data_IF_180464656339
#
_entry.id   IF_180464656339
#
_cell.length_a   1.000
_cell.length_b   1.000
_cell.length_c   1.000
_cell.angle_alpha   90.00
_cell.angle_beta   90.00
_cell.angle_gamma   90.00
#
_symmetry.space_group_name_H-M   'P 1'
#
loop_
_entity.id
_entity.type
_entity.pdbx_description
1 polymer ?
#
# COMPACT_ATOMS: atom_id res chain seq x y z
N UNK A 1 -37.89 -11.80 -21.68
CA UNK A 1 -37.26 -13.08 -21.12
C UNK A 1 -36.05 -12.78 -20.37
N UNK A 2 -35.67 -11.88 -19.00
CA UNK A 2 -35.10 -11.30 -18.79
C UNK A 2 -34.39 -12.85 -17.87
N UNK A 3 -33.05 -13.14 -18.09
CA UNK A 3 -31.90 -14.00 -17.53
C UNK A 3 -31.13 -13.29 -16.31
N UNK A 4 -31.65 -12.51 -15.67
CA UNK A 4 -30.36 -12.31 -14.23
C UNK A 4 -29.19 -13.80 -14.30
N UNK A 5 -28.13 -13.63 -14.19
CA UNK A 5 -27.42 -14.34 -13.11
C UNK A 5 -26.33 -13.21 -12.57
N UNK A 6 -27.11 -13.85 -10.89
CA UNK A 6 -26.14 -12.98 -9.95
C UNK A 6 -25.15 -14.36 -9.49
N UNK A 7 -24.22 -14.12 -9.36
CA UNK A 7 -23.43 -15.25 -8.52
C UNK A 7 -22.76 -14.63 -7.50
N UNK A 8 -23.07 -14.79 -6.18
CA UNK A 8 -22.56 -15.07 -4.85
C UNK A 8 -21.29 -14.81 -4.07
N UNK A 9 -21.96 -13.66 -3.58
CA UNK A 9 -20.47 -13.00 -2.63
C UNK A 9 -20.22 -14.24 -1.38
N UNK A 10 -19.44 -14.71 -1.24
CA UNK A 10 -19.39 -15.79 0.09
C UNK A 10 -19.01 -14.28 1.68
N UNK A 11 -19.84 -14.13 2.26
CA UNK A 11 -20.30 -13.40 3.24
C UNK A 11 -19.12 -14.19 4.38
N UNK A 12 -17.47 -13.79 5.12
CA UNK A 12 -17.08 -14.49 6.11
C UNK A 12 -18.27 -13.67 7.27
N UNK A 13 -18.54 -14.36 8.21
CA UNK A 13 -18.79 -13.79 9.60
C UNK A 13 -17.86 -14.71 10.47
N UNK A 14 -16.98 -13.98 10.90
CA UNK A 14 -16.19 -14.43 12.67
C UNK A 14 -17.10 -13.96 13.32
N UNK A 15 -17.82 -14.83 13.99
CA UNK A 15 -18.48 -14.78 15.33
C UNK A 15 -17.33 -14.38 16.78
N UNK A 16 -16.94 -13.21 16.88
CA UNK A 16 -16.20 -13.05 18.13
C UNK A 16 -16.46 -13.42 19.42
N UNK A 17 -16.33 -14.69 20.00
CA UNK A 17 -17.49 -14.97 21.71
C UNK A 17 -16.57 -13.52 22.71
N UNK A 18 -17.45 -13.44 23.70
CA UNK A 18 -16.95 -12.72 24.31
C UNK A 18 -16.45 -13.06 26.00
N UNK A 19 -14.92 -12.33 26.38
CA UNK A 19 -15.28 -13.16 27.48
C UNK A 19 -15.31 -13.15 28.45
N UNK A 20 -15.37 -14.04 29.39
CA UNK A 20 -16.06 -14.78 30.84
C UNK A 20 -15.40 -13.68 31.68
N UNK A 21 -16.26 -13.13 32.74
CA UNK A 21 -16.23 -12.11 33.61
C UNK A 21 -15.82 -12.99 34.97
N UNK A 22 -14.62 -13.14 35.73
CA UNK A 22 -14.43 -13.40 36.84
C UNK A 22 -14.08 -12.24 37.92
N UNK A 23 -15.75 -12.15 38.67
CA UNK A 23 -15.94 -11.16 39.38
C UNK A 23 -14.72 -11.78 40.85
N UNK A 24 -14.23 -10.78 41.49
CA UNK A 24 -13.45 -11.27 42.66
C UNK A 24 -13.46 -9.70 43.52
N UNK A 25 -13.68 -10.01 44.68
CA UNK A 25 -14.45 -9.25 45.91
C UNK A 25 -13.17 -7.87 46.18
N UNK A 26 -13.62 -6.79 46.25
CA UNK A 26 -13.56 -5.38 47.56
C UNK A 26 -12.15 -5.49 47.98
N UNK A 27 -11.51 -4.84 48.23
CA UNK A 27 -10.63 -4.16 49.22
C UNK A 27 -10.45 -2.04 48.73
N UNK A 28 -11.45 -1.59 50.18
CA UNK A 28 -11.45 -0.32 50.41
C UNK A 28 -9.82 0.01 50.90
N UNK A 29 -9.15 0.83 50.46
CA UNK A 29 -8.25 1.68 51.45
C UNK A 29 -7.78 3.01 50.49
N UNK A 30 -8.22 3.76 51.44
CA UNK A 30 -7.71 5.47 51.77
C UNK A 30 -6.87 5.80 50.58
N UNK A 31 -6.84 6.73 49.82
CA UNK A 31 -5.64 8.10 49.99
C UNK A 31 -4.41 8.28 49.78
N UNK A 32 -3.46 8.58 48.90
CA UNK A 32 -3.04 9.73 48.54
C UNK A 32 -2.59 10.41 47.25
N UNK A 33 -2.69 11.40 47.34
CA UNK A 33 -2.31 12.57 46.25
C UNK A 33 -1.23 11.77 45.41
N UNK A 34 -1.27 11.39 44.13
CA UNK A 34 -0.55 11.99 43.17
C UNK A 34 -1.05 11.73 41.44
N UNK A 35 -1.74 12.61 41.02
CA UNK A 35 -2.08 12.53 39.32
C UNK A 35 -1.04 12.27 38.27
N UNK A 36 -0.75 10.75 38.60
CA UNK A 36 0.05 10.52 37.82
C UNK A 36 -0.71 9.97 36.38
N UNK A 37 -0.62 11.48 35.72
CA UNK A 37 -1.04 11.73 34.36
C UNK A 37 0.31 11.03 33.83
N UNK A 38 0.58 9.69 33.27
CA UNK A 38 1.08 9.50 32.32
C UNK A 38 0.95 9.95 31.37
N UNK A 39 0.95 10.90 30.86
CA UNK A 39 1.61 11.35 29.35
C UNK A 39 2.54 10.26 28.99
N UNK A 40 1.12 9.28 28.06
CA UNK A 40 1.90 8.51 27.04
C UNK A 40 1.84 9.29 26.40
N UNK A 41 3.23 9.76 25.73
CA UNK A 41 3.61 10.90 25.00
C UNK A 41 3.16 9.70 23.70
N UNK A 42 2.20 10.18 22.98
CA UNK A 42 1.59 9.66 21.62
C UNK A 42 3.00 9.47 20.86
N UNK A 43 3.48 8.32 20.70
CA UNK A 43 4.28 8.04 19.82
C UNK A 43 4.15 8.41 18.32
N UNK A 44 4.63 9.16 18.12
CA UNK A 44 3.97 9.30 16.85
C UNK A 44 4.84 8.49 15.69
N UNK A 45 4.13 8.09 15.41
CA UNK A 45 3.91 6.64 14.54
C UNK A 45 4.28 7.06 12.47
N UNK A 46 5.83 7.75 12.82
CA UNK A 46 6.11 7.85 11.42
C UNK A 46 6.02 6.81 10.60
N UNK A 47 5.59 6.82 9.18
CA UNK A 47 5.44 5.64 8.32
C UNK A 47 7.34 5.40 8.22
N UNK A 48 7.34 4.46 7.91
CA UNK A 48 8.55 3.30 7.27
C UNK A 48 10.14 4.63 7.30
N UNK A 49 10.98 4.90 7.21
CA UNK A 49 12.49 5.70 6.86
C UNK A 49 12.81 5.38 5.35
N UNK A 50 11.95 4.11 5.00
CA UNK A 50 12.42 3.99 3.24
C UNK A 50 11.36 4.66 2.48
N UNK A 51 11.25 5.09 1.57
CA UNK A 51 10.38 5.15 0.59
C UNK A 51 10.54 4.73 -0.53
N UNK A 52 9.08 4.28 -1.25
CA UNK A 52 9.21 3.46 -2.39
C UNK A 52 9.70 4.41 -3.96
N UNK A 53 9.66 4.88 -3.77
CA UNK A 53 10.68 6.11 -4.85
C UNK A 53 11.80 5.73 -4.94
N UNK A 54 12.54 5.30 -4.33
CA UNK A 54 14.02 5.16 -4.21
C UNK A 54 13.92 3.67 -4.84
N UNK A 55 13.12 2.89 -5.07
CA UNK A 55 12.97 1.42 -5.47
C UNK A 55 12.60 1.11 -6.88
N UNK A 56 11.66 2.36 -7.26
CA UNK A 56 11.03 2.85 -8.65
C UNK A 56 12.71 3.10 -9.55
N UNK A 57 13.24 4.22 -8.83
CA UNK A 57 14.02 4.87 -9.82
C UNK A 57 15.42 3.77 -9.67
N UNK A 58 15.47 2.57 -8.82
CA UNK A 58 16.42 1.62 -8.85
C UNK A 58 16.23 0.67 -10.68
N UNK A 59 14.54 0.16 -10.52
CA UNK A 59 14.46 -0.54 -11.04
C UNK A 59 14.32 0.28 -12.36
N UNK A 60 14.30 1.32 -12.54
CA UNK A 60 14.09 2.32 -13.81
C UNK A 60 15.48 2.09 -14.10
N UNK A 61 16.83 2.64 -13.79
CA UNK A 61 17.62 2.45 -14.06
C UNK A 61 18.44 1.30 -14.33
N UNK A 62 18.09 0.17 -13.51
CA UNK A 62 18.47 -1.46 -14.00
C UNK A 62 18.18 -1.63 -15.25
N UNK A 63 16.83 -1.32 -15.70
CA UNK A 63 16.04 -1.42 -16.98
C UNK A 63 16.32 -0.61 -17.99
N UNK A 64 16.67 0.61 -17.84
CA UNK A 64 17.54 1.24 -18.73
C UNK A 64 19.06 1.09 -19.20
N UNK A 65 19.38 0.71 -18.10
CA UNK A 65 20.80 -0.44 -18.74
C UNK A 65 20.88 -1.51 -19.19
N UNK A 66 19.64 -2.39 -19.33
CA UNK A 66 19.59 -3.50 -19.99
C UNK A 66 18.73 -3.23 -21.39
N UNK A 67 17.69 -1.87 -21.58
CA UNK A 67 17.13 -1.40 -22.70
C UNK A 67 16.75 -0.36 -22.70
N UNK A 68 16.26 0.09 -24.49
CA UNK A 68 15.93 1.48 -24.49
C UNK A 68 14.82 1.77 -24.03
N UNK A 69 14.30 2.39 -22.67
CA UNK A 69 12.59 3.18 -22.31
C UNK A 69 12.28 3.70 -22.99
N UNK A 70 11.17 4.09 -23.15
CA UNK A 70 10.46 5.28 -24.15
C UNK A 70 9.32 5.26 -23.12
N UNK A 71 8.99 6.77 -22.82
CA UNK A 71 7.62 7.13 -22.18
C UNK A 71 6.43 6.55 -22.91
N UNK A 72 5.36 6.14 -22.40
CA UNK A 72 4.10 5.33 -23.10
C UNK A 72 3.28 6.59 -23.40
N UNK A 73 2.43 6.40 -23.79
CA UNK A 73 1.57 7.53 -24.01
C UNK A 73 0.57 7.59 -22.73
N UNK A 74 0.23 6.67 -22.03
CA UNK A 74 -0.52 6.74 -20.72
C UNK A 74 0.67 7.63 -20.04
N UNK A 75 1.62 8.42 -20.16
CA UNK A 75 2.54 8.88 -19.29
C UNK A 75 1.92 10.23 -19.18
N UNK A 76 1.65 11.20 -20.52
CA UNK A 76 0.79 12.06 -20.62
C UNK A 76 -0.33 11.79 -19.83
N UNK A 77 -1.11 11.49 -20.05
CA UNK A 77 -2.70 11.02 -19.05
C UNK A 77 -2.24 10.96 -17.96
N UNK A 78 -1.07 10.44 -17.07
CA UNK A 78 -1.19 9.81 -15.61
C UNK A 78 0.13 10.03 -15.12
N UNK A 79 0.13 11.23 -14.97
CA UNK A 79 1.35 11.06 -14.78
C UNK A 79 1.13 11.14 -12.85
N UNK A 80 0.74 12.62 -12.62
CA UNK A 80 0.29 12.68 -11.15
C UNK A 80 -0.92 12.69 -10.94
N UNK A 81 -1.45 12.62 -9.64
CA UNK A 81 -3.20 13.11 -9.13
C UNK A 81 -2.91 12.97 -7.54
N UNK A 82 -3.60 14.32 -7.34
CA UNK A 82 -3.74 14.95 -6.09
C UNK A 82 -5.20 14.22 -5.44
N UNK A 83 -5.12 13.80 -4.25
CA UNK A 83 -6.24 13.23 -3.95
C UNK A 83 -7.13 13.86 -3.37
N UNK A 84 -8.32 14.04 -3.56
CA UNK A 84 -9.75 14.70 -2.83
C UNK A 84 -9.58 15.99 -1.50
N UNK A 85 -9.05 15.42 -0.79
CA UNK A 85 -8.71 16.00 0.87
C UNK A 85 -7.23 16.85 0.18
N UNK A 86 -6.23 16.72 -0.79
CA UNK A 86 -5.35 17.49 -0.79
C UNK A 86 -4.21 16.92 -0.12
N UNK A 87 -4.21 15.70 0.83
CA UNK A 87 -3.27 15.11 1.70
C UNK A 87 -2.23 14.11 1.38
N UNK A 88 -2.61 13.35 -0.17
CA UNK A 88 -2.11 12.16 -0.53
C UNK A 88 -1.38 13.03 -2.50
N UNK A 89 -0.42 13.04 -2.91
CA UNK A 89 -0.10 12.68 -4.29
C UNK A 89 0.21 11.66 -4.70
N UNK A 90 -0.46 10.86 -5.47
CA UNK A 90 -0.41 9.40 -6.38
C UNK A 90 0.63 10.06 -7.33
N UNK A 91 1.85 9.58 -7.63
CA UNK A 91 2.64 9.91 -8.65
C UNK A 91 2.85 8.36 -9.76
N UNK A 92 2.59 8.51 -11.04
CA UNK A 92 2.18 7.52 -11.78
C UNK A 92 3.76 7.76 -13.10
N UNK A 93 4.23 6.35 -13.45
CA UNK A 93 4.82 6.04 -14.85
C UNK A 93 4.97 5.02 -15.24
N UNK A 94 5.10 5.58 -16.79
CA UNK A 94 4.80 4.72 -18.00
C UNK A 94 5.84 4.67 -18.86
N UNK A 95 5.73 3.23 -19.26
CA UNK A 95 7.56 3.33 -19.90
C UNK A 95 7.10 2.21 -21.10
N UNK A 96 7.42 2.13 -22.12
CA UNK A 96 7.78 0.74 -23.33
C UNK A 96 8.97 0.28 -23.85
N UNK A 97 9.33 -0.54 -23.93
CA UNK A 97 10.58 -1.02 -24.80
C UNK A 97 9.98 -1.51 -25.65
N UNK A 98 11.51 -2.78 -26.46
CA UNK A 98 11.07 -3.24 -27.73
C UNK A 98 10.60 -4.81 -26.75
N UNK A 99 10.73 -5.27 -25.98
CA UNK A 99 10.24 -6.30 -26.11
C UNK A 99 8.99 -6.46 -24.04
N UNK A 100 8.57 -4.82 -23.76
CA UNK A 100 8.01 -4.76 -22.90
C UNK A 100 6.72 -3.75 -23.01
N UNK A 101 5.86 -4.23 -23.49
CA UNK A 101 4.57 -3.71 -23.86
C UNK A 101 4.05 -2.52 -22.86
N UNK A 102 4.41 -2.65 -21.50
CA UNK A 102 3.90 -1.64 -20.90
C UNK A 102 4.85 -2.17 -19.46
N UNK A 103 5.61 -0.82 -18.99
CA UNK A 103 6.37 -1.21 -17.38
C UNK A 103 5.87 0.32 -16.93
N UNK A 104 5.41 -0.49 -15.94
CA UNK A 104 4.48 0.81 -14.75
C UNK A 104 4.82 0.86 -13.87
N UNK A 105 5.02 1.95 -12.93
CA UNK A 105 4.74 2.70 -11.42
C UNK A 105 3.45 3.42 -11.05
N UNK A 106 3.23 2.91 -9.76
CA UNK A 106 2.37 4.12 -9.00
C UNK A 106 2.73 3.59 -7.70
N UNK A 107 2.96 4.87 -6.89
CA UNK A 107 3.39 5.32 -5.67
C UNK A 107 2.56 6.52 -4.96
N UNK A 108 2.12 5.83 -3.57
CA UNK A 108 1.43 7.12 -2.85
C UNK A 108 2.46 7.52 -1.45
N UNK A 109 2.99 8.45 -1.38
CA UNK A 109 3.07 8.76 0.07
C UNK A 109 2.45 9.97 0.91
N UNK A 110 2.41 9.41 2.21
CA UNK A 110 1.74 10.68 3.29
C UNK A 110 3.24 10.30 3.66
N UNK A 111 2.24 10.92 5.36
CA UNK A 111 2.38 11.13 6.44
C UNK A 111 2.59 9.64 7.37
N UNK A 112 1.27 9.11 6.88
CA UNK A 112 0.54 7.68 7.54
C UNK A 112 0.70 6.44 6.46
N UNK A 113 0.87 6.37 5.15
CA UNK A 113 1.21 5.29 4.93
C UNK A 113 1.96 5.44 3.55
N UNK A 114 2.47 4.35 2.76
CA UNK A 114 3.33 4.11 1.24
C UNK A 114 2.58 3.38 0.56
N UNK A 115 2.58 3.55 -0.76
CA UNK A 115 2.14 2.30 -1.25
C UNK A 115 2.86 2.11 -2.47
N UNK A 116 3.27 1.32 -3.72
CA UNK A 116 3.81 0.96 -4.18
C UNK A 116 2.89 -0.36 -5.14
N UNK A 117 2.97 -0.23 -6.07
CA UNK A 117 2.50 -0.95 -7.53
C UNK A 117 3.16 -0.89 -8.35
N UNK A 118 4.29 -1.59 -8.92
CA UNK A 118 5.21 -1.79 -9.87
C UNK A 118 4.55 -3.18 -11.05
N UNK A 119 4.97 -2.71 -12.05
CA UNK A 119 4.45 -3.81 -12.50
C UNK A 119 5.50 -3.70 -14.68
N UNK A 120 5.64 -4.83 -15.15
CA UNK A 120 6.39 -5.21 -15.90
C UNK A 120 5.34 -6.16 -16.62
N UNK A 121 5.09 -5.76 -17.81
CA UNK A 121 4.07 -6.42 -18.84
C UNK A 121 4.91 -6.40 -20.43
N UNK A 122 4.99 -7.80 -20.38
CA UNK A 122 5.88 -8.33 -21.87
C UNK A 122 4.73 -7.98 -22.84
N UNK A 123 5.72 -8.26 -24.15
CA UNK A 123 5.02 -8.30 -25.42
C UNK A 123 4.55 -9.20 -25.60
N UNK A 124 3.39 -9.64 -26.10
CA UNK A 124 2.58 -10.83 -26.06
C UNK A 124 3.59 -11.94 -27.11
N UNK A 125 4.46 -11.94 -27.65
CA UNK A 125 5.40 -12.80 -28.57
C UNK A 125 6.23 -13.30 -27.71
N UNK A 126 6.71 -12.69 -26.39
CA UNK A 126 7.45 -13.04 -25.39
C UNK A 126 6.80 -13.70 -23.85
N UNK A 127 6.76 -15.48 -24.11
CA UNK A 127 6.62 -16.28 -23.41
C UNK A 127 7.45 -15.47 -21.84
N UNK A 128 7.47 -14.66 -21.21
CA UNK A 128 7.91 -14.13 -19.44
C UNK A 128 6.86 -14.01 -18.70
N UNK A 129 6.79 -14.74 -17.60
CA UNK A 129 5.81 -13.99 -16.47
C UNK A 129 5.79 -12.39 -16.40
N UNK A 130 4.92 -12.07 -15.97
CA UNK A 130 4.78 -10.74 -15.56
C UNK A 130 5.70 -10.22 -14.50
N UNK A 131 6.56 -9.35 -13.96
CA UNK A 131 6.69 -8.62 -12.86
C UNK A 131 5.70 -7.78 -12.26
N UNK A 132 5.36 -8.39 -10.66
CA UNK A 132 4.78 -7.46 -10.35
C UNK A 132 4.73 -7.11 -8.37
N UNK A 133 5.00 -6.03 -7.91
CA UNK A 133 5.30 -5.87 -6.90
C UNK A 133 4.51 -5.04 -6.40
N UNK A 134 3.87 -5.27 -5.32
CA UNK A 134 2.76 -4.61 -4.72
C UNK A 134 2.98 -4.40 -3.19
N UNK A 135 3.08 -3.74 -2.61
CA UNK A 135 3.56 -3.05 -1.53
C UNK A 135 2.60 -2.09 -0.63
N UNK A 136 1.94 -2.38 0.70
CA UNK A 136 1.27 -1.49 1.33
C UNK A 136 2.02 -1.29 2.63
N UNK A 137 2.67 -0.58 3.32
CA UNK A 137 3.18 0.46 4.09
C UNK A 137 2.63 1.48 5.12
N UNK A 138 2.36 0.86 6.50
CA UNK A 138 2.03 1.78 7.13
C UNK A 138 3.44 2.04 8.44
N UNK A 139 3.75 3.16 9.25
CA UNK A 139 4.33 3.10 10.53
C UNK A 139 4.28 1.62 11.65
N UNK A 140 3.16 0.43 11.44
CA UNK A 140 3.10 -0.40 11.83
C UNK A 140 3.15 -1.55 11.11
N UNK A 141 2.57 -1.67 10.09
CA UNK A 141 2.43 -2.74 9.40
C UNK A 141 2.74 -2.85 7.82
N UNK A 142 3.30 -3.58 7.22
CA UNK A 142 3.82 -3.86 5.88
C UNK A 142 2.88 -5.27 5.33
N UNK A 143 2.20 -4.96 4.23
CA UNK A 143 1.92 -6.06 3.58
C UNK A 143 2.27 -5.97 2.25
N UNK A 144 3.24 -6.87 1.76
CA UNK A 144 3.94 -7.29 0.38
C UNK A 144 3.51 -8.39 -0.28
N UNK A 145 3.54 -8.33 -1.95
CA UNK A 145 3.55 -9.52 -2.69
C UNK A 145 4.25 -9.03 -3.56
N UNK A 146 5.40 -9.78 -4.32
CA UNK A 146 6.22 -10.12 -4.83
C UNK A 146 6.56 -11.30 -5.93
#
# INVERSE_FOLDING_TARGET
MESCTTSSLRSFCVTLKPPVVLSTSVGVFSSTHSCWWRRRKRASFHVSAISYKKFIGFALNEAKRQTHLVPSPLQEQFNSMISMDGKAELQMLSFQAPKIRLLRSMSIETEVMQVLDFAVFPESEFDVPIFCANCFSTSSTNIVVL
#
